data_IF_463370504782
#
_entry.id   IF_463370504782
#
_cell.length_a   1.000
_cell.length_b   1.000
_cell.length_c   1.000
_cell.angle_alpha   90.00
_cell.angle_beta   90.00
_cell.angle_gamma   90.00
#
_symmetry.space_group_name_H-M   'P 1'
#
loop_
_entity.id
_entity.type
_entity.pdbx_description
1 polymer ?
#
# COMPACT_ATOMS: atom_id res chain seq x y z
N UNK A 1 20.88 1.70 1.15
CA UNK A 1 20.08 0.52 1.21
C UNK A 1 19.75 0.47 0.11
N UNK A 2 20.05 -0.54 -0.87
CA UNK A 2 19.24 -0.51 -1.97
C UNK A 2 17.94 -0.57 -2.43
N UNK A 3 17.34 0.53 -2.78
CA UNK A 3 15.86 0.41 -3.03
C UNK A 3 15.23 -0.56 -3.92
N UNK A 4 16.30 -1.58 -4.55
CA UNK A 4 15.77 -2.83 -5.62
C UNK A 4 16.30 -3.59 -5.06
N UNK A 5 15.72 -4.78 -5.21
CA UNK A 5 16.10 -6.34 -4.57
C UNK A 5 15.99 -7.09 -5.89
N UNK A 6 17.15 -7.88 -6.01
CA UNK A 6 17.52 -8.82 -7.29
C UNK A 6 16.96 -10.47 -6.80
N UNK A 7 16.14 -10.67 -7.80
CA UNK A 7 15.38 -12.04 -7.93
C UNK A 7 16.27 -12.85 -8.84
N UNK A 8 16.52 -14.08 -8.29
CA UNK A 8 17.22 -15.36 -8.59
C UNK A 8 16.17 -16.95 -8.23
N UNK A 9 16.24 -17.04 -9.30
CA UNK A 9 15.78 -18.84 -9.26
C UNK A 9 16.75 -19.72 -10.28
N UNK A 10 16.48 -20.74 -9.82
CA UNK A 10 17.45 -22.35 -10.44
C UNK A 10 16.06 -22.82 -11.37
N UNK A 11 14.54 -22.33 -10.86
CA UNK A 11 13.52 -22.97 -11.87
C UNK A 11 13.37 -22.42 -13.07
N UNK A 12 14.14 -21.02 -13.28
CA UNK A 12 13.79 -20.54 -14.80
C UNK A 12 15.92 -20.54 -15.32
N UNK A 13 15.75 -20.15 -16.68
CA UNK A 13 17.31 -20.00 -16.89
C UNK A 13 17.82 -19.01 -16.34
N UNK A 14 19.51 -19.29 -15.84
CA UNK A 14 20.25 -18.40 -15.35
C UNK A 14 20.21 -16.97 -16.36
N UNK A 15 20.16 -15.95 -15.66
CA UNK A 15 20.54 -14.47 -16.20
C UNK A 15 22.04 -14.60 -17.00
N UNK A 16 22.34 -13.19 -18.07
CA UNK A 16 23.47 -13.71 -18.64
C UNK A 16 24.36 -12.64 -17.75
N UNK A 17 25.29 -12.46 -17.58
CA UNK A 17 26.44 -11.47 -16.17
C UNK A 17 25.80 -10.01 -16.68
N UNK A 18 25.06 -9.66 -17.82
CA UNK A 18 24.60 -8.38 -18.35
C UNK A 18 23.31 -7.68 -17.84
N UNK A 19 22.32 -8.81 -16.96
CA UNK A 19 20.84 -8.52 -16.56
C UNK A 19 20.80 -9.45 -15.02
N UNK A 20 19.76 -8.56 -14.75
CA UNK A 20 19.53 -9.50 -13.51
C UNK A 20 18.12 -10.07 -13.52
N UNK A 21 17.85 -11.50 -12.96
CA UNK A 21 17.06 -12.44 -13.53
C UNK A 21 15.50 -11.76 -13.37
N UNK A 22 15.33 -10.91 -12.41
CA UNK A 22 14.60 -9.93 -12.47
C UNK A 22 14.54 -8.80 -10.77
N UNK A 23 14.31 -8.13 -10.61
CA UNK A 23 14.26 -6.84 -9.81
C UNK A 23 13.07 -6.62 -9.13
N UNK A 24 12.90 -6.69 -8.21
CA UNK A 24 11.33 -5.88 -7.04
C UNK A 24 12.06 -4.67 -6.91
N UNK A 25 11.06 -3.67 -6.45
CA UNK A 25 10.65 -2.20 -6.87
C UNK A 25 9.70 -1.90 -6.48
N UNK A 26 8.85 -1.60 -5.08
CA UNK A 26 7.73 -0.59 -5.04
C UNK A 26 6.60 -1.60 -5.51
N UNK A 27 6.01 -3.17 -4.93
CA UNK A 27 5.82 -4.26 -4.59
C UNK A 27 5.47 -4.43 -6.27
N UNK A 28 6.53 -4.22 -7.46
CA UNK A 28 6.29 -4.27 -8.60
C UNK A 28 7.47 -5.31 -8.83
N UNK A 29 7.23 -6.34 -9.77
CA UNK A 29 8.57 -7.22 -9.78
C UNK A 29 8.67 -7.22 -11.49
N UNK A 30 9.61 -7.13 -11.97
CA UNK A 30 10.12 -6.36 -13.39
C UNK A 30 10.94 -7.14 -14.03
N UNK A 31 10.65 -8.31 -14.64
CA UNK A 31 11.68 -9.49 -14.74
C UNK A 31 12.15 -9.03 -16.22
N UNK A 32 13.42 -9.42 -16.82
CA UNK A 32 14.52 -9.48 -17.75
C UNK A 32 13.77 -10.61 -19.01
N UNK A 33 14.02 -10.42 -20.03
CA UNK A 33 13.49 -10.94 -21.12
C UNK A 33 13.74 -12.48 -21.22
N UNK A 34 12.96 -13.64 -20.89
CA UNK A 34 12.52 -14.66 -20.92
C UNK A 34 12.75 -15.49 -22.50
N UNK A 35 13.44 -16.43 -22.21
CA UNK A 35 13.20 -17.03 -23.45
C UNK A 35 12.74 -18.64 -23.19
N UNK A 36 11.81 -19.52 -24.27
CA UNK A 36 11.41 -20.86 -23.93
C UNK A 36 12.60 -21.67 -23.87
N UNK A 37 13.29 -21.59 -23.11
CA UNK A 37 14.83 -22.36 -22.78
C UNK A 37 14.27 -23.50 -21.61
N UNK A 38 14.84 -24.51 -21.34
CA UNK A 38 14.74 -25.32 -20.61
C UNK A 38 16.15 -25.15 -19.43
N UNK A 39 15.62 -24.65 -18.19
CA UNK A 39 16.07 -24.15 -16.89
C UNK A 39 17.66 -25.06 -17.11
N UNK A 40 18.01 -25.95 -17.51
CA UNK A 40 18.96 -27.18 -16.60
C UNK A 40 19.66 -27.50 -18.12
N UNK A 41 18.74 -27.35 -19.39
CA UNK A 41 19.89 -27.89 -20.22
C UNK A 41 19.90 -26.70 -21.34
N UNK A 42 19.62 -25.98 -21.01
CA UNK A 42 19.73 -24.66 -21.91
C UNK A 42 19.18 -24.59 -23.30
N UNK A 43 18.62 -25.82 -23.52
CA UNK A 43 17.80 -26.28 -25.20
C UNK A 43 16.71 -24.94 -25.39
N UNK A 44 16.87 -24.26 -26.33
CA UNK A 44 15.68 -23.89 -27.02
C UNK A 44 14.19 -24.81 -27.21
N UNK A 45 13.28 -24.58 -26.77
CA UNK A 45 12.19 -25.42 -27.23
C UNK A 45 11.95 -24.96 -28.75
N UNK A 46 11.50 -26.48 -29.39
CA UNK A 46 11.08 -26.39 -30.90
C UNK A 46 10.02 -25.79 -31.62
N UNK A 47 9.77 -24.91 -32.31
CA UNK A 47 8.68 -23.59 -32.94
C UNK A 47 8.39 -22.85 -31.56
N UNK A 48 7.74 -21.84 -32.53
CA UNK A 48 7.39 -20.59 -31.74
C UNK A 48 6.51 -20.88 -30.78
N UNK A 49 5.24 -22.19 -30.46
CA UNK A 49 4.67 -22.55 -29.70
C UNK A 49 4.91 -23.08 -28.85
N UNK A 50 5.85 -23.72 -28.78
CA UNK A 50 6.50 -24.21 -27.74
C UNK A 50 7.65 -23.31 -26.89
N UNK A 51 8.11 -22.62 -27.38
CA UNK A 51 9.00 -21.48 -27.02
C UNK A 51 8.16 -20.35 -26.33
N UNK A 52 6.87 -20.02 -26.46
CA UNK A 52 5.98 -19.10 -26.32
C UNK A 52 5.78 -19.92 -24.68
N UNK A 53 5.54 -20.86 -25.01
CA UNK A 53 5.16 -21.69 -23.35
C UNK A 53 5.84 -22.10 -22.38
N UNK A 54 6.94 -22.45 -23.01
CA UNK A 54 8.30 -22.38 -22.07
C UNK A 54 8.90 -20.91 -21.54
N UNK A 55 8.90 -20.00 -22.22
CA UNK A 55 8.73 -18.27 -22.01
C UNK A 55 8.21 -17.85 -20.65
N UNK A 56 6.62 -18.36 -20.87
CA UNK A 56 5.79 -17.82 -20.20
C UNK A 56 6.34 -19.31 -18.73
N UNK A 57 6.44 -19.72 -18.44
CA UNK A 57 6.65 -21.21 -17.66
C UNK A 57 7.94 -20.84 -16.73
N UNK A 58 9.25 -20.61 -17.35
CA UNK A 58 10.02 -19.34 -17.11
C UNK A 58 9.74 -18.00 -16.13
N UNK A 59 8.86 -17.18 -17.06
CA UNK A 59 8.67 -15.51 -15.91
C UNK A 59 7.41 -16.37 -15.21
N UNK A 60 6.46 -17.36 -15.51
CA UNK A 60 6.12 -17.92 -13.70
C UNK A 60 6.73 -18.00 -12.90
N UNK A 61 7.86 -19.10 -13.08
CA UNK A 61 8.78 -19.31 -12.22
C UNK A 61 9.78 -18.37 -11.30
N UNK A 62 9.94 -17.46 -12.01
CA UNK A 62 10.77 -16.30 -11.58
C UNK A 62 9.31 -15.38 -10.61
N UNK A 63 8.52 -15.17 -11.16
CA UNK A 63 7.58 -14.44 -10.36
C UNK A 63 6.95 -15.19 -9.14
N UNK A 64 6.65 -16.75 -9.29
CA UNK A 64 6.85 -17.51 -8.27
C UNK A 64 7.65 -17.31 -6.84
N UNK A 65 9.02 -17.12 -7.22
CA UNK A 65 10.36 -16.85 -6.37
C UNK A 65 9.74 -15.19 -6.13
N UNK A 66 9.50 -14.45 -6.50
CA UNK A 66 9.80 -13.02 -5.80
C UNK A 66 8.32 -12.83 -4.89
N UNK A 67 7.34 -13.95 -5.03
CA UNK A 67 6.29 -13.99 -4.23
C UNK A 67 4.85 -13.31 -4.94
N UNK A 68 4.65 -13.24 -6.26
CA UNK A 68 3.87 -13.40 -7.06
C UNK A 68 3.57 -14.36 -7.81
N UNK A 69 3.02 -14.15 -9.24
CA UNK A 69 2.32 -15.27 -10.40
C UNK A 69 2.13 -14.52 -11.64
N UNK A 70 2.45 -14.96 -12.15
CA UNK A 70 1.76 -14.59 -13.66
C UNK A 70 0.49 -14.15 -13.96
N UNK A 71 -0.03 -14.63 -13.50
CA UNK A 71 -1.98 -13.87 -12.93
C UNK A 71 -1.96 -12.27 -12.79
N UNK A 72 -0.81 -12.36 -12.22
CA UNK A 72 -0.66 -10.70 -11.24
C UNK A 72 0.25 -9.78 -12.67
N UNK A 73 0.47 -10.22 -13.77
CA UNK A 73 0.86 -9.80 -14.66
C UNK A 73 0.17 -8.28 -14.97
N UNK A 74 0.42 -7.35 -14.94
CA UNK A 74 0.36 -6.07 -15.43
C UNK A 74 0.70 -5.34 -17.14
N UNK A 75 2.17 -6.28 -17.25
CA UNK A 75 2.62 -5.94 -18.84
C UNK A 75 3.25 -7.10 -19.29
N UNK A 76 3.28 -7.73 -20.33
CA UNK A 76 3.91 -8.66 -21.30
C UNK A 76 4.09 -7.71 -22.07
N UNK A 77 5.99 -7.65 -22.40
CA UNK A 77 6.40 -7.24 -23.80
C UNK A 77 6.60 -8.57 -24.80
N UNK A 78 6.38 -8.84 -25.93
CA UNK A 78 6.95 -9.95 -26.94
C UNK A 78 7.08 -9.26 -27.79
N UNK A 79 8.29 -10.17 -27.98
CA UNK A 79 9.34 -9.80 -29.46
C UNK A 79 9.31 -11.33 -29.74
N UNK A 80 8.96 -10.99 -31.75
CA UNK A 80 8.90 -12.40 -32.23
C UNK A 80 9.47 -12.05 -33.37
N UNK A 81 10.37 -12.79 -33.99
CA UNK A 81 11.48 -12.78 -35.10
C UNK A 81 10.24 -12.81 -36.50
N UNK A 82 9.68 -13.15 -36.49
CA UNK A 82 8.33 -13.14 -37.84
C UNK A 82 6.89 -13.00 -37.23
N UNK A 83 6.11 -12.46 -38.00
CA UNK A 83 4.49 -12.02 -38.13
C UNK A 83 4.12 -13.07 -38.33
N UNK A 84 4.18 -14.02 -38.92
CA UNK A 84 3.99 -15.33 -39.53
C UNK A 84 3.61 -16.48 -37.88
N UNK A 85 4.74 -16.25 -37.24
CA UNK A 85 4.31 -16.66 -35.68
C UNK A 85 3.01 -16.43 -34.83
N UNK A 86 2.73 -15.33 -35.44
CA UNK A 86 1.96 -14.65 -34.53
C UNK A 86 0.75 -15.36 -33.75
N UNK A 87 -0.42 -15.98 -34.87
CA UNK A 87 -0.84 -17.08 -34.34
C UNK A 87 -0.65 -18.30 -33.56
N UNK A 88 0.55 -18.90 -33.79
CA UNK A 88 0.83 -19.84 -33.02
C UNK A 88 1.45 -18.95 -30.90
N UNK A 89 1.61 -17.77 -31.15
CA UNK A 89 2.10 -17.50 -30.25
C UNK A 89 0.99 -16.90 -29.34
N UNK A 90 -0.01 -16.48 -30.09
CA UNK A 90 -1.10 -16.13 -29.31
C UNK A 90 -2.05 -17.38 -28.86
N UNK A 91 -1.95 -18.36 -29.14
CA UNK A 91 -2.50 -19.72 -29.20
C UNK A 91 -1.82 -20.28 -27.64
N UNK A 92 -0.51 -20.01 -27.73
CA UNK A 92 -0.05 -20.30 -26.92
C UNK A 92 -0.07 -19.58 -25.08
N UNK A 93 0.07 -18.21 -25.26
CA UNK A 93 -0.19 -16.94 -24.42
C UNK A 93 -1.50 -17.42 -24.00
N UNK A 94 -2.68 -17.98 -24.94
CA UNK A 94 -4.34 -17.95 -23.89
C UNK A 94 -4.36 -18.83 -23.28
N UNK A 95 -3.22 -19.86 -23.30
CA UNK A 95 -3.12 -21.06 -22.36
C UNK A 95 -2.86 -20.49 -20.84
N UNK A 96 -2.13 -19.71 -21.08
CA UNK A 96 -1.79 -18.84 -19.58
C UNK A 96 -2.35 -17.79 -19.23
N UNK A 97 -3.35 -16.93 -19.90
CA UNK A 97 -3.66 -15.82 -19.72
C UNK A 97 -5.46 -16.37 -20.01
N UNK A 98 -6.05 -16.91 -18.89
CA UNK A 98 -7.27 -17.41 -19.12
C UNK A 98 -8.38 -16.77 -18.90
N UNK A 99 -7.81 -15.56 -17.32
CA UNK A 99 -8.97 -15.01 -16.89
C UNK A 99 -8.98 -13.42 -17.15
N UNK A 100 -9.82 -13.28 -17.47
CA UNK A 100 -10.18 -11.39 -17.20
C UNK A 100 -10.17 -10.05 -16.16
N UNK A 101 -9.09 -9.36 -15.86
CA UNK A 101 -8.35 -8.56 -17.41
C UNK A 101 -7.64 -8.91 -17.16
N UNK A 102 -7.07 -9.23 -18.85
CA UNK A 102 -5.86 -9.97 -19.23
C UNK A 102 -5.26 -8.42 -19.39
N UNK A 103 -3.50 -8.87 -18.92
CA UNK A 103 -2.44 -8.12 -18.87
C UNK A 103 -2.46 -7.08 -19.75
N UNK A 104 -1.91 -5.78 -19.90
CA UNK A 104 -1.85 -4.98 -21.01
C UNK A 104 -0.50 -5.69 -21.71
N UNK A 105 -0.66 -5.64 -23.15
CA UNK A 105 0.31 -6.22 -24.16
C UNK A 105 0.61 -5.62 -25.09
N UNK A 106 2.28 -5.71 -25.27
CA UNK A 106 2.68 -4.93 -26.55
C UNK A 106 3.39 -6.36 -27.59
N UNK A 107 3.24 -6.25 -28.60
CA UNK A 107 4.23 -7.83 -29.68
C UNK A 107 4.51 -6.89 -30.22
N UNK A 108 5.79 -7.04 -30.90
CA UNK A 108 6.78 -6.48 -31.82
C UNK A 108 7.37 -7.54 -32.65
N UNK A 109 7.75 -7.02 -33.60
CA UNK A 109 8.48 -8.06 -35.39
C UNK A 109 9.91 -7.85 -35.06
N UNK A 110 10.90 -8.17 -34.70
CA UNK A 110 12.24 -7.66 -34.65
C UNK A 110 13.22 -8.19 -35.60
N UNK A 111 13.99 -7.63 -36.09
CA UNK A 111 14.75 -8.41 -36.92
C UNK A 111 15.71 -9.33 -36.71
N UNK A 112 16.03 -9.52 -35.33
CA UNK A 112 16.41 -10.69 -35.09
C UNK A 112 16.89 -10.74 -33.19
N UNK A 113 16.77 -11.41 -32.59
CA UNK A 113 17.03 -12.36 -31.23
C UNK A 113 18.14 -12.49 -31.17
N UNK A 114 18.85 -12.17 -29.77
CA UNK A 114 20.07 -12.35 -29.46
C UNK A 114 20.96 -13.99 -29.26
N UNK A 115 19.66 -14.92 -29.30
CA UNK A 115 19.74 -16.45 -29.20
C UNK A 115 19.60 -17.11 -30.74
N UNK A 116 20.45 -18.02 -31.41
CA UNK A 116 20.01 -18.55 -32.49
C UNK A 116 19.45 -19.39 -32.05
N UNK A 117 18.33 -19.56 -33.29
CA UNK A 117 16.99 -20.68 -33.03
C UNK A 117 15.57 -19.68 -32.35
N UNK A 118 15.94 -18.79 -31.60
CA UNK A 118 15.02 -17.88 -30.86
C UNK A 118 14.07 -17.36 -31.98
N UNK A 119 12.61 -17.68 -31.80
CA UNK A 119 11.77 -17.46 -32.43
C UNK A 119 10.60 -16.20 -31.52
N UNK A 120 10.89 -16.17 -30.24
CA UNK A 120 10.00 -15.51 -29.05
C UNK A 120 10.88 -15.18 -27.97
N UNK A 121 10.57 -13.99 -27.56
CA UNK A 121 11.45 -13.32 -26.36
C UNK A 121 10.12 -12.94 -25.40
N UNK A 122 10.34 -12.94 -24.42
CA UNK A 122 8.53 -12.24 -23.90
C UNK A 122 9.60 -12.17 -21.97
N UNK A 123 9.17 -10.42 -21.90
CA UNK A 123 9.45 -9.65 -20.80
C UNK A 123 7.87 -9.61 -20.44
N UNK A 124 8.12 -9.36 -18.60
CA UNK A 124 6.43 -9.37 -18.05
C UNK A 124 6.96 -8.26 -16.47
N UNK A 125 5.83 -7.66 -16.33
CA UNK A 125 5.70 -6.30 -15.21
C UNK A 125 4.76 -7.07 -14.44
N UNK A 126 5.17 -7.79 -13.39
CA UNK A 126 3.93 -8.14 -12.65
C UNK A 126 4.07 -7.06 -11.20
N UNK A 127 2.74 -7.26 -10.54
CA UNK A 127 2.29 -6.90 -9.39
C UNK A 127 2.43 -8.10 -8.33
N UNK A 128 3.47 -7.92 -7.16
CA UNK A 128 3.25 -8.33 -6.40
C UNK A 128 1.97 -8.33 -5.41
N UNK A 129 0.44 -8.89 -5.36
CA UNK A 129 -0.10 -9.22 -4.25
C UNK A 129 0.15 -8.80 -2.97
N UNK A 130 -0.08 -7.32 -2.23
CA UNK A 130 0.97 -6.97 -1.41
C UNK A 130 0.80 -7.59 -0.69
N UNK A 131 1.25 -8.12 0.90
CA UNK A 131 1.75 -8.09 1.58
C UNK A 131 1.45 -6.82 2.28
N UNK A 132 -0.06 -6.93 2.20
CA UNK A 132 -0.67 -5.91 2.80
C UNK A 132 0.63 -4.92 4.09
N UNK A 133 1.44 -3.29 3.78
CA UNK A 133 1.15 -2.63 5.20
C UNK A 133 0.68 -2.79 6.46
N UNK A 134 0.84 -3.11 7.62
CA UNK A 134 0.10 -3.03 8.38
C UNK A 134 -1.12 -2.48 8.51
N UNK A 135 -0.86 -1.31 7.97
CA UNK A 135 -2.01 -0.47 7.38
C UNK A 135 -2.80 -0.53 6.75
N UNK A 136 -2.69 -1.40 5.55
CA UNK A 136 -3.64 -1.67 4.36
C UNK A 136 -4.13 -3.22 4.95
N UNK A 137 -3.86 -3.97 5.87
CA UNK A 137 -4.49 -5.36 6.48
C UNK A 137 -5.90 -4.07 7.81
N UNK A 138 -5.50 -3.68 8.25
CA UNK A 138 -6.40 -2.33 9.01
C UNK A 138 -7.81 -2.11 7.70
N UNK A 139 -7.18 -1.78 6.30
CA UNK A 139 -8.19 -1.34 5.94
C UNK A 139 -8.87 -2.70 4.89
N UNK A 140 -8.11 -3.44 4.18
CA UNK A 140 -8.93 -4.93 3.96
C UNK A 140 -9.82 -5.37 4.91
N UNK A 141 -9.38 -5.76 5.87
CA UNK A 141 -10.61 -5.85 7.33
C UNK A 141 -11.36 -5.17 7.55
N UNK A 142 -11.61 -3.65 7.56
CA UNK A 142 -12.59 -2.70 7.47
C UNK A 142 -13.68 -2.80 6.51
N UNK A 143 -12.73 -2.45 5.69
CA UNK A 143 -13.55 -2.63 4.07
C UNK A 143 -14.28 -3.87 3.82
N UNK A 144 -13.76 -5.20 4.30
CA UNK A 144 -14.17 -6.61 4.12
C UNK A 144 -15.79 -6.55 5.46
N UNK A 145 -15.83 -6.05 6.44
CA UNK A 145 -16.18 -5.60 7.69
C UNK A 145 -17.75 -5.05 7.05
N UNK A 146 -17.14 -3.58 6.17
CA UNK A 146 -18.28 -2.56 5.95
C UNK A 146 -19.36 -3.15 4.67
N UNK A 147 -18.01 -3.87 3.94
CA UNK A 147 -19.01 -4.34 1.99
C UNK A 147 -18.69 -3.10 1.20
N UNK A 148 -16.95 -2.74 1.85
CA UNK A 148 -17.12 -0.75 1.10
C UNK A 148 -15.99 -1.80 -0.29
N UNK A 149 -16.49 -1.03 -1.25
CA UNK A 149 -15.48 -1.59 -2.57
C UNK A 149 -15.00 -0.02 -3.29
N UNK A 150 -13.64 -0.06 -3.85
CA UNK A 150 -13.10 0.98 -4.35
C UNK A 150 -12.72 1.95 -3.71
N UNK A 151 -13.18 3.07 -3.90
CA UNK A 151 -12.79 4.80 -3.56
C UNK A 151 -13.22 5.66 -2.37
N UNK A 152 -14.22 4.30 -1.94
CA UNK A 152 -14.92 4.00 -0.70
C UNK A 152 -13.62 5.17 0.72
N UNK A 153 -12.65 4.27 0.48
CA UNK A 153 -11.72 5.04 1.84
C UNK A 153 -11.34 6.00 1.43
N UNK A 154 -10.49 6.28 0.42
CA UNK A 154 -9.68 7.89 -0.12
C UNK A 154 -10.30 9.20 0.51
N UNK A 155 -12.08 8.37 -0.21
CA UNK A 155 -13.24 9.48 0.92
C UNK A 155 -13.58 9.40 1.66
N UNK A 156 -13.08 8.94 2.92
CA UNK A 156 -13.48 8.90 4.31
C UNK A 156 -11.83 9.32 4.96
N UNK A 157 -11.23 9.43 4.27
CA UNK A 157 -9.91 10.41 4.37
C UNK A 157 -9.89 11.16 3.74
N UNK A 158 -10.54 12.20 2.58
CA UNK A 158 -10.72 13.35 2.50
C UNK A 158 -11.45 14.09 3.20
N UNK A 159 -12.55 13.63 3.65
CA UNK A 159 -13.68 14.09 4.26
C UNK A 159 -13.49 14.74 6.05
N UNK A 160 -12.39 13.81 6.71
CA UNK A 160 -11.90 14.86 8.08
C UNK A 160 -11.06 15.67 7.25
N UNK A 161 -9.88 15.69 6.43
CA UNK A 161 -9.15 16.76 5.96
C UNK A 161 -10.62 18.13 5.72
N UNK A 162 -11.69 17.87 5.11
CA UNK A 162 -12.50 18.75 4.84
C UNK A 162 -13.01 19.17 6.25
N UNK A 163 -13.23 18.11 7.37
CA UNK A 163 -13.88 19.20 8.81
C UNK A 163 -12.79 20.18 9.31
N UNK A 164 -11.47 18.96 8.85
CA UNK A 164 -9.91 19.95 10.04
C UNK A 164 -10.01 21.37 9.20
N UNK A 165 -10.03 21.11 7.93
CA UNK A 165 -10.29 22.75 7.16
C UNK A 165 -10.96 23.69 7.59
N UNK A 166 -12.39 23.39 7.50
CA UNK A 166 -13.58 24.23 8.14
C UNK A 166 -12.99 24.97 9.70
N UNK A 167 -13.16 24.09 10.23
CA UNK A 167 -12.73 24.81 11.74
C UNK A 167 -11.21 25.22 12.01
N UNK A 168 -10.30 25.03 11.11
CA UNK A 168 -9.43 25.60 11.50
C UNK A 168 -9.15 27.06 12.11
N UNK A 169 -9.62 28.24 10.86
CA UNK A 169 -10.31 29.15 10.98
C UNK A 169 -10.69 29.68 12.16
N UNK A 170 -12.27 29.41 11.96
CA UNK A 170 -13.15 29.59 13.14
C UNK A 170 -12.02 29.69 14.36
N UNK A 171 -11.43 28.00 14.63
CA UNK A 171 -10.76 27.84 16.29
C UNK A 171 -9.29 29.23 16.26
N UNK A 172 -8.90 29.25 15.45
CA UNK A 172 -7.79 30.20 15.64
C UNK A 172 -8.05 31.81 15.98
N UNK A 173 -9.53 32.01 15.47
CA UNK A 173 -10.13 33.05 15.87
C UNK A 173 -10.73 33.16 17.40
N UNK A 174 -11.37 32.18 17.61
CA UNK A 174 -11.68 31.80 18.90
C UNK A 174 -10.69 31.36 20.06
N UNK A 175 -9.73 31.21 20.00
CA UNK A 175 -8.38 30.88 20.77
C UNK A 175 -7.84 32.28 21.58
N UNK A 176 -7.73 33.26 20.80
CA UNK A 176 -7.92 34.85 21.03
C UNK A 176 -8.51 34.90 22.51
N UNK A 177 -9.82 34.71 22.09
CA UNK A 177 -11.17 35.42 23.09
C UNK A 177 -11.43 34.22 24.35
N UNK A 178 -11.15 32.90 24.25
CA UNK A 178 -10.99 32.13 25.10
C UNK A 178 -10.05 31.91 26.00
N UNK A 179 -9.95 31.20 27.39
CA UNK A 179 -8.69 30.99 28.21
C UNK A 179 -8.33 29.63 27.65
N UNK A 180 -6.90 29.62 26.86
CA UNK A 180 -6.47 28.31 26.72
C UNK A 180 -6.40 27.42 27.02
N UNK A 181 -6.39 27.16 28.67
CA UNK A 181 -6.42 25.83 29.34
C UNK A 181 -7.41 25.56 30.09
N UNK A 182 -9.07 26.09 29.28
CA UNK A 182 -9.86 25.26 29.43
C UNK A 182 -9.84 24.81 28.06
N UNK A 183 -10.32 25.80 27.18
CA UNK A 183 -10.29 25.39 25.79
C UNK A 183 -9.82 23.89 25.59
N UNK A 184 -8.55 23.68 25.49
CA UNK A 184 -7.24 22.97 24.57
C UNK A 184 -8.25 21.22 25.41
N UNK A 185 -8.25 21.22 26.88
CA UNK A 185 -8.65 19.85 27.25
C UNK A 185 -9.92 19.60 26.63
N UNK A 186 -11.17 20.37 26.98
CA UNK A 186 -12.55 20.08 26.58
C UNK A 186 -12.54 19.75 24.78
N UNK A 187 -11.57 20.23 24.38
CA UNK A 187 -11.67 20.17 22.45
C UNK A 187 -10.94 18.42 22.40
N UNK A 188 -10.17 18.38 23.15
CA UNK A 188 -9.23 16.98 23.61
C UNK A 188 -10.07 16.01 23.92
N UNK A 189 -11.03 16.31 24.82
CA UNK A 189 -11.87 15.12 25.64
C UNK A 189 -12.61 14.93 24.32
N UNK A 190 -13.78 16.00 23.55
CA UNK A 190 -14.33 15.60 22.35
C UNK A 190 -13.89 14.84 21.71
N UNK A 191 -12.73 15.21 20.93
CA UNK A 191 -12.28 14.57 20.31
C UNK A 191 -11.90 13.15 20.48
N UNK A 192 -11.55 13.03 22.45
CA UNK A 192 -11.20 11.19 22.45
C UNK A 192 -12.51 10.44 22.93
N UNK A 193 -13.76 11.37 22.67
CA UNK A 193 -14.85 10.39 23.04
C UNK A 193 -15.56 10.11 21.37
N UNK A 194 -15.39 10.81 20.25
CA UNK A 194 -15.96 10.60 19.05
C UNK A 194 -14.84 9.94 18.11
N UNK A 195 -13.46 9.88 18.31
CA UNK A 195 -12.92 9.02 18.34
C UNK A 195 -13.38 7.02 18.79
N UNK A 196 -13.42 7.31 20.11
CA UNK A 196 -13.72 6.12 20.52
C UNK A 196 -15.17 5.74 19.69
N UNK A 197 -16.20 6.68 19.65
CA UNK A 197 -17.42 6.26 18.77
C UNK A 197 -16.93 5.67 17.25
N UNK A 198 -16.36 6.13 16.68
CA UNK A 198 -15.77 5.14 15.60
C UNK A 198 -15.52 3.97 15.32
N UNK A 199 -15.50 2.98 16.88
CA UNK A 199 -15.63 1.77 17.33
C UNK A 199 -16.84 1.18 17.08
N UNK A 200 -17.73 2.00 17.13
CA UNK A 200 -19.16 1.32 17.14
C UNK A 200 -20.03 1.44 15.69
N UNK A 201 -19.04 1.58 14.67
CA UNK A 201 -19.83 1.90 13.50
C UNK A 201 -19.93 0.61 12.32
N UNK A 202 -20.91 0.61 12.15
CA UNK A 202 -21.59 -0.81 11.22
C UNK A 202 -21.88 0.08 9.74
N UNK A 203 -21.95 1.02 9.33
CA UNK A 203 -22.51 1.53 8.32
C UNK A 203 -21.34 2.45 7.97
N UNK A 204 -21.01 2.72 6.28
CA UNK A 204 -20.20 3.60 5.35
C UNK A 204 -20.45 5.06 5.95
N UNK A 205 -22.17 5.20 5.79
CA UNK A 205 -22.84 6.70 6.00
C UNK A 205 -22.16 7.25 7.49
N UNK A 206 -22.28 6.05 8.58
CA UNK A 206 -21.83 6.51 9.78
C UNK A 206 -20.56 6.65 10.19
N UNK A 207 -19.26 5.97 9.66
CA UNK A 207 -18.06 6.13 9.56
C UNK A 207 -17.78 7.25 8.62
N UNK A 208 -18.51 7.69 7.68
CA UNK A 208 -18.07 9.17 6.78
C UNK A 208 -18.52 10.49 7.85
N UNK A 209 -20.08 10.70 8.54
CA UNK A 209 -20.19 11.01 9.63
C UNK A 209 -18.86 11.53 10.59
N UNK A 210 -18.91 10.45 11.55
CA UNK A 210 -17.92 10.12 12.70
C UNK A 210 -16.48 11.18 11.94
N UNK A 211 -16.28 10.64 10.91
CA UNK A 211 -14.73 11.32 10.36
C UNK A 211 -14.66 12.38 9.85
N UNK A 212 -16.15 13.14 9.59
CA UNK A 212 -16.13 14.51 9.49
C UNK A 212 -16.05 15.37 11.20
N UNK A 213 -17.09 15.09 11.69
CA UNK A 213 -16.76 15.61 12.54
C UNK A 213 -15.70 15.39 13.82
N UNK A 214 -14.97 14.24 13.56
CA UNK A 214 -13.58 14.16 13.78
C UNK A 214 -12.81 14.90 13.77
N UNK A 215 -12.61 15.53 12.44
CA UNK A 215 -11.70 16.34 11.57
C UNK A 215 -11.93 18.01 12.34
N UNK A 216 -13.18 18.22 12.54
CA UNK A 216 -13.59 19.61 13.32
C UNK A 216 -13.23 19.34 15.01
N UNK A 217 -13.34 18.11 15.14
CA UNK A 217 -12.65 18.76 16.92
C UNK A 217 -10.95 18.42 17.18
N UNK A 218 -10.81 17.73 16.22
CA UNK A 218 -9.01 17.55 16.03
C UNK A 218 -8.31 19.29 15.92
N UNK A 219 -8.47 20.07 14.69
CA UNK A 219 -8.01 21.12 13.86
C UNK A 219 -7.97 22.01 15.24
N UNK A 220 -8.55 22.22 16.56
CA UNK A 220 -7.91 23.28 17.57
C UNK A 220 -7.11 22.94 17.66
N UNK A 221 -6.58 21.76 17.62
CA UNK A 221 -5.09 20.64 19.31
C UNK A 221 -3.86 21.61 18.68
N UNK A 222 -3.93 21.59 17.14
CA UNK A 222 -2.19 21.98 16.79
C UNK A 222 -1.77 23.55 16.95
N UNK A 223 -2.58 24.18 16.34
CA UNK A 223 -3.10 25.63 16.38
C UNK A 223 -2.80 26.31 18.15
N UNK A 224 -3.27 25.49 18.88
CA UNK A 224 -4.17 25.56 20.45
C UNK A 224 -2.79 25.16 21.21
N UNK A 225 -1.69 24.33 21.03
CA UNK A 225 -0.31 24.02 21.28
C UNK A 225 0.59 25.16 20.86
N UNK A 226 0.49 25.20 19.83
CA UNK A 226 1.33 26.56 19.33
C UNK A 226 1.13 27.88 20.08
N UNK A 227 0.09 28.39 20.28
CA UNK A 227 -0.09 29.28 20.90
C UNK A 227 0.22 29.45 22.64
N UNK A 228 -0.15 28.22 23.08
CA UNK A 228 0.16 27.70 24.60
C UNK A 228 1.77 28.64 24.57
N UNK A 229 2.46 27.62 23.82
CA UNK A 229 3.85 27.86 23.74
C UNK A 229 4.22 28.70 23.48
N UNK A 230 3.89 29.73 22.50
CA UNK A 230 3.85 30.84 22.41
C UNK A 230 3.78 32.13 23.79
N UNK A 231 2.97 32.00 24.35
CA UNK A 231 2.63 32.48 25.26
C UNK A 231 3.88 32.23 26.52
N UNK A 232 4.59 31.01 26.51
CA UNK A 232 5.01 30.13 27.81
C UNK A 232 6.37 30.56 27.82
N UNK A 233 7.38 30.59 26.41
CA UNK A 233 8.33 30.38 25.87
C UNK A 233 8.97 31.59 25.21
N UNK A 234 10.64 32.09 25.28
CA UNK A 234 10.55 32.95 24.51
C UNK A 234 11.02 32.62 22.75
N UNK A 235 10.97 33.61 21.85
CA UNK A 235 11.64 33.32 20.50
C UNK A 235 12.83 32.83 20.18
N UNK A 236 13.61 32.53 21.18
CA UNK A 236 14.70 31.86 21.24
C UNK A 236 14.77 30.28 21.38
N UNK A 237 13.91 30.28 22.49
CA UNK A 237 13.31 28.88 22.80
C UNK A 237 12.46 28.01 22.29
N UNK A 238 11.85 28.79 21.70
CA UNK A 238 10.30 28.33 20.89
C UNK A 238 10.97 27.27 19.81
N UNK A 239 11.65 27.24 18.87
CA UNK A 239 12.16 26.59 17.71
C UNK A 239 12.36 24.58 18.43
N UNK A 240 13.15 25.11 19.68
CA UNK A 240 13.57 23.54 20.57
C UNK A 240 12.39 23.38 20.89
N UNK A 241 11.83 23.92 21.24
CA UNK A 241 10.48 23.64 21.78
C UNK A 241 9.23 22.47 20.89
N UNK A 242 8.90 23.15 19.82
CA UNK A 242 8.47 23.07 18.68
C UNK A 242 8.88 21.74 18.01
N UNK A 243 10.54 21.60 18.07
CA UNK A 243 11.11 20.23 17.73
C UNK A 243 10.65 19.15 18.54
N UNK A 244 10.90 19.21 19.57
CA UNK A 244 10.38 18.20 20.67
C UNK A 244 8.82 18.05 20.39
N UNK A 245 8.42 18.73 20.10
CA UNK A 245 6.83 18.38 20.01
C UNK A 245 6.78 17.28 18.56
N UNK A 246 7.12 17.65 17.90
CA UNK A 246 7.42 17.10 16.50
C UNK A 246 8.25 16.47 16.73
N UNK A 247 9.20 15.68 17.07
CA UNK A 247 9.64 14.66 17.05
C UNK A 247 9.13 13.32 17.86
N UNK A 248 7.99 13.97 19.13
CA UNK A 248 7.31 13.57 19.92
C UNK A 248 6.08 12.88 18.68
N UNK A 249 6.08 13.48 17.90
CA UNK A 249 4.51 13.16 16.80
C UNK A 249 4.68 12.24 16.37
N UNK A 250 5.92 12.31 15.50
CA UNK A 250 6.79 11.41 14.39
C UNK A 250 7.03 9.78 15.49
N UNK A 251 7.41 10.05 16.59
CA UNK A 251 7.49 8.66 17.57
C UNK A 251 6.31 8.27 18.30
N UNK A 252 5.26 8.78 18.16
CA UNK A 252 3.52 8.59 18.57
C UNK A 252 3.64 7.43 17.21
N UNK A 253 3.78 8.20 15.80
CA UNK A 253 3.31 7.51 14.65
C UNK A 253 4.17 6.07 14.68
N UNK A 254 5.23 6.04 14.83
CA UNK A 254 6.07 4.85 15.32
C UNK A 254 5.41 3.63 15.99
N UNK A 255 5.10 4.31 16.79
CA UNK A 255 5.02 3.33 18.14
C UNK A 255 3.09 2.70 17.77
N UNK A 256 2.00 4.37 17.23
CA UNK A 256 0.55 3.78 16.83
C UNK A 256 0.82 2.26 15.83
N UNK A 257 2.19 2.14 14.89
CA UNK A 257 1.78 0.85 13.83
C UNK A 257 2.30 -0.10 15.04
N UNK A 258 3.33 -0.39 16.02
CA UNK A 258 3.10 -1.24 16.40
C UNK A 258 2.56 -1.47 17.87
N UNK A 259 1.76 -0.83 18.15
CA UNK A 259 0.38 -1.27 18.96
C UNK A 259 -0.89 -2.02 18.00
N UNK A 260 -0.96 -1.19 17.07
CA UNK A 260 -2.06 -1.66 15.85
C UNK A 260 -1.51 -3.60 15.63
N UNK A 261 -0.04 -3.75 15.40
CA UNK A 261 0.35 -4.97 15.24
C UNK A 261 0.17 -6.09 16.24
N UNK A 262 -0.01 -5.75 17.54
CA UNK A 262 0.25 -6.20 18.60
C UNK A 262 -1.66 -6.50 18.77
N UNK A 263 -2.42 -5.26 18.52
CA UNK A 263 -3.62 -5.69 18.57
C UNK A 263 -4.20 -6.74 18.03
N UNK A 264 -3.60 -6.51 16.72
CA UNK A 264 -4.48 -7.51 15.73
C UNK A 264 -3.71 -9.13 15.68
N UNK A 265 -3.07 -9.06 16.51
CA UNK A 265 -2.32 -10.68 16.62
C UNK A 265 -2.38 -11.36 17.90
N UNK A 266 -3.43 -10.35 18.86
CA UNK A 266 -3.67 -10.82 20.39
C UNK A 266 -5.49 -10.78 20.56
N UNK A 267 -5.89 -9.39 19.95
CA UNK A 267 -7.51 -9.11 20.63
C UNK A 267 -8.48 -9.71 19.14
N UNK A 268 -7.94 -10.11 18.30
CA UNK A 268 -9.01 -10.10 16.96
C UNK A 268 -9.95 -11.84 17.43
N UNK A 269 -11.20 -11.02 17.50
CA UNK A 269 -12.01 -12.02 18.06
C UNK A 269 -12.81 -11.90 19.77
N UNK A 270 -11.68 -11.54 20.37
CA UNK A 270 -12.01 -11.27 21.62
C UNK A 270 -13.44 -10.02 21.91
N UNK A 271 -13.95 -10.63 23.13
CA UNK A 271 -15.56 -10.46 23.17
C UNK A 271 -16.30 -10.13 21.47
N UNK A 272 -15.97 -11.08 20.60
CA UNK A 272 -17.19 -10.73 19.45
C UNK A 272 -16.42 -9.58 18.69
N UNK A 273 -15.47 -8.67 18.92
CA UNK A 273 -15.34 -7.55 18.29
C UNK A 273 -14.08 -8.08 17.71
N UNK A 274 -13.98 -7.17 16.63
CA UNK A 274 -12.96 -7.05 15.24
C UNK A 274 -11.82 -6.29 16.02
N UNK A 275 -10.37 -6.79 15.84
CA UNK A 275 -9.38 -5.96 16.15
C UNK A 275 -9.42 -4.43 15.98
N UNK A 276 -9.46 -3.75 14.81
CA UNK A 276 -10.20 -2.31 14.49
C UNK A 276 -10.65 -1.66 15.68
N UNK A 277 -11.61 -2.36 15.80
CA UNK A 277 -12.44 -1.71 16.41
C UNK A 277 -12.02 -1.50 18.42
N UNK A 278 -10.60 -2.68 18.69
CA UNK A 278 -10.51 -2.32 19.93
C UNK A 278 -9.11 -1.70 19.99
N UNK A 279 -8.28 -0.84 18.92
CA UNK A 279 -7.42 -0.19 18.63
C UNK A 279 -8.31 1.53 19.08
N UNK A 280 -9.24 1.71 18.66
CA UNK A 280 -10.30 3.03 18.58
C UNK A 280 -10.52 2.79 19.79
N UNK A 281 -11.47 2.01 20.51
CA UNK A 281 -11.54 1.84 22.14
C UNK A 281 -10.60 2.04 22.49
N UNK A 282 -9.31 1.41 22.55
CA UNK A 282 -7.63 1.89 23.24
C UNK A 282 -7.52 3.25 23.41
N UNK A 283 -7.09 3.41 21.89
CA UNK A 283 -6.58 4.81 21.72
C UNK A 283 -7.58 5.61 22.30
N UNK A 284 -8.80 5.82 22.49
CA UNK A 284 -10.07 6.77 22.99
C UNK A 284 -9.27 6.66 24.46
N UNK A 285 -9.77 5.45 24.94
CA UNK A 285 -9.26 5.38 26.39
C UNK A 285 -7.96 5.75 26.90
N UNK A 286 -6.86 5.64 26.66
CA UNK A 286 -5.40 6.17 26.85
C UNK A 286 -5.68 7.15 26.97
N UNK A 287 -6.35 8.16 25.93
CA UNK A 287 -6.62 9.90 25.48
C UNK A 287 -6.90 9.99 26.98
N UNK A 288 -8.39 9.61 27.21
CA UNK A 288 -9.27 10.07 28.30
C UNK A 288 -8.63 10.27 29.61
N UNK A 289 -7.70 8.81 29.82
CA UNK A 289 -7.16 8.43 31.06
C UNK A 289 -5.81 9.75 31.81
N UNK A 290 -5.12 10.17 30.45
CA UNK A 290 -4.08 10.87 30.08
C UNK A 290 -4.35 12.57 30.87
N UNK A 291 -5.75 12.72 31.04
CA UNK A 291 -6.02 14.09 31.45
C UNK A 291 -6.76 13.91 32.72
N UNK A 292 -6.80 13.07 33.48
CA UNK A 292 -7.24 13.59 34.12
C UNK A 292 -5.75 13.76 35.63
#
# INVERSE_FOLDING_TARGET
MSLRTGVLTTDAPAPSPHLSQAIIHNGTVYCSGSFGMDPQTRQLAEGPYHQTAGALKNLDAILNKAGTSLHNALKVTIFILNMDHYAEVNKAYLEFFTSDPKPSRTCVAVAQLPLKGAHVEMEAIAAIPEKSSKLQAKLDSLEKDLGLSGNYYSTALAILNVGYMLMQIPSNMILTHVRPSIYIPAWVCLWSVVSAATAACNSFTHLIIIRFFLGIYEAPFFPGIFFLLSCWYTKKELALRYAFLYSGLVLATAVSGLLAAGIFAGLGGVAGLQGWRWLFILEGAVRLSCWD
#
